data_IF_327194749534
#
_entry.id   IF_327194749534
#
_cell.length_a   1.000
_cell.length_b   1.000
_cell.length_c   1.000
_cell.angle_alpha   90.00
_cell.angle_beta   90.00
_cell.angle_gamma   90.00
#
_symmetry.space_group_name_H-M   'P 1'
#
loop_
_entity.id
_entity.type
_entity.pdbx_description
1 polymer ?
#
# COMPACT_ATOMS: atom_id res chain seq x y z
N UNK A 1 -24.94 6.68 -17.99
CA UNK A 1 -26.22 7.52 -18.53
C UNK A 1 -27.59 6.88 -18.24
N UNK A 2 -28.63 8.08 -18.29
CA UNK A 2 -29.52 7.74 -17.79
C UNK A 2 -30.57 7.37 -19.58
N UNK A 3 -31.92 6.62 -19.42
CA UNK A 3 -32.28 6.56 -21.05
C UNK A 3 -33.23 7.53 -20.88
N UNK A 4 -33.86 7.87 -22.04
CA UNK A 4 -34.52 8.77 -21.94
C UNK A 4 -35.99 9.30 -21.43
N UNK A 5 -36.33 8.46 -21.28
CA UNK A 5 -37.86 8.70 -20.28
C UNK A 5 -37.28 9.08 -19.00
N UNK A 6 -36.10 8.50 -18.44
CA UNK A 6 -35.52 8.84 -16.78
C UNK A 6 -34.65 10.39 -17.14
N UNK A 7 -34.19 10.74 -18.10
CA UNK A 7 -33.07 11.86 -18.38
C UNK A 7 -33.99 12.71 -18.22
N UNK A 8 -35.36 12.48 -18.92
CA UNK A 8 -36.92 13.67 -18.90
C UNK A 8 -37.28 13.89 -17.94
N UNK A 9 -37.31 13.56 -17.00
CA UNK A 9 -37.94 12.95 -15.28
C UNK A 9 -36.99 14.02 -14.64
N UNK A 10 -35.28 13.73 -15.04
CA UNK A 10 -34.69 13.83 -13.79
C UNK A 10 -34.49 15.51 -13.52
N UNK A 11 -34.26 15.72 -12.70
CA UNK A 11 -34.86 17.56 -12.12
C UNK A 11 -33.07 18.44 -12.55
N UNK A 12 -32.44 17.53 -13.31
CA UNK A 12 -31.24 18.19 -13.81
C UNK A 12 -30.41 18.44 -13.19
N UNK A 13 -30.66 19.30 -11.35
CA UNK A 13 -30.01 19.46 -10.45
C UNK A 13 -29.30 18.60 -9.79
N UNK A 14 -27.88 19.05 -10.29
CA UNK A 14 -26.48 18.61 -9.65
C UNK A 14 -25.74 19.04 -8.72
N UNK A 15 -25.25 19.01 -7.95
CA UNK A 15 -24.51 19.59 -6.66
C UNK A 15 -23.26 18.48 -6.98
N UNK A 16 -22.11 18.85 -7.33
CA UNK A 16 -20.51 18.58 -7.62
C UNK A 16 -19.83 18.71 -6.02
N UNK A 17 -19.32 17.89 -5.38
CA UNK A 17 -18.36 18.11 -4.85
C UNK A 17 -17.13 18.13 -4.93
N UNK A 18 -16.27 19.19 -4.93
CA UNK A 18 -15.06 19.43 -4.95
C UNK A 18 -14.12 18.81 -4.09
N UNK A 19 -13.23 18.34 -4.56
CA UNK A 19 -12.04 18.01 -3.80
C UNK A 19 -11.16 19.10 -2.61
N UNK A 20 -10.62 19.01 -2.21
CA UNK A 20 -10.29 20.17 -1.34
C UNK A 20 -8.87 20.46 -2.79
N UNK A 21 -8.77 21.95 -2.21
CA UNK A 21 -8.23 22.67 -3.07
C UNK A 21 -6.31 23.01 -2.86
N UNK A 22 -6.30 23.25 -1.59
CA UNK A 22 -4.63 23.22 -1.25
C UNK A 22 -4.81 22.36 -0.08
N UNK A 23 -3.49 22.23 0.44
CA UNK A 23 -3.02 21.80 1.26
C UNK A 23 -3.61 21.82 2.68
N UNK A 24 -3.87 22.59 3.17
CA UNK A 24 -4.34 23.45 4.16
C UNK A 24 -5.52 22.81 4.47
N UNK A 25 -6.34 23.45 3.73
CA UNK A 25 -7.82 22.88 3.54
C UNK A 25 -8.33 21.55 3.51
N UNK A 26 -7.51 20.24 2.89
CA UNK A 26 -7.15 19.00 2.52
C UNK A 26 -7.14 18.73 4.26
N UNK A 27 -6.09 19.39 5.10
CA UNK A 27 -5.43 19.04 6.39
C UNK A 27 -6.85 19.23 7.19
N UNK A 28 -7.82 20.25 6.98
CA UNK A 28 -9.00 20.59 7.58
C UNK A 28 -10.08 19.29 7.50
N UNK A 29 -10.14 18.75 6.62
CA UNK A 29 -11.14 17.55 6.47
C UNK A 29 -10.68 16.34 6.98
N UNK A 30 -9.06 15.95 7.14
CA UNK A 30 -8.58 14.97 7.46
C UNK A 30 -8.83 15.20 9.14
N UNK A 31 -8.75 16.33 9.36
CA UNK A 31 -8.63 16.53 10.94
C UNK A 31 -9.60 16.77 11.76
N UNK A 32 -10.74 16.59 10.79
CA UNK A 32 -12.26 16.24 11.56
C UNK A 32 -12.44 14.66 11.59
N UNK A 33 -11.44 13.98 11.20
CA UNK A 33 -11.34 12.67 11.44
C UNK A 33 -11.07 12.15 12.41
N UNK A 34 -9.92 13.15 13.24
CA UNK A 34 -9.09 12.77 13.82
C UNK A 34 -9.58 13.41 14.91
N UNK A 35 -10.38 14.38 15.60
CA UNK A 35 -11.10 15.05 16.58
C UNK A 35 -12.45 14.60 16.65
N UNK A 36 -13.13 15.17 17.98
CA UNK A 36 -14.53 14.82 18.33
C UNK A 36 -15.34 15.95 18.51
N UNK A 37 -16.60 16.66 18.05
CA UNK A 37 -17.02 17.31 18.65
C UNK A 37 -18.50 17.28 19.75
N UNK A 38 -17.93 18.45 20.48
CA UNK A 38 -19.50 17.93 21.60
C UNK A 38 -20.32 17.31 21.33
N UNK A 39 -21.88 18.04 20.02
CA UNK A 39 -22.39 17.51 19.07
C UNK A 39 -22.32 15.75 19.00
N UNK A 40 -21.17 15.16 17.84
CA UNK A 40 -20.88 14.00 17.76
C UNK A 40 -21.33 12.84 19.31
N UNK A 41 -19.79 13.61 20.24
CA UNK A 41 -19.71 12.96 21.52
C UNK A 41 -20.86 12.14 21.96
N UNK A 42 -21.69 13.75 21.80
CA UNK A 42 -23.05 12.90 22.58
C UNK A 42 -23.95 12.22 21.82
N UNK A 43 -23.90 12.22 20.56
CA UNK A 43 -24.48 10.83 19.62
C UNK A 43 -23.72 9.56 19.31
N UNK A 44 -22.40 9.70 20.11
CA UNK A 44 -22.17 8.42 19.89
C UNK A 44 -21.78 7.64 21.48
N UNK A 45 -22.79 8.61 22.54
CA UNK A 45 -22.77 7.97 23.54
C UNK A 45 -21.84 8.32 24.71
N UNK A 46 -20.75 9.01 24.18
CA UNK A 46 -19.70 9.26 24.99
C UNK A 46 -20.07 9.75 26.33
N UNK A 47 -19.52 9.44 27.61
CA UNK A 47 -19.78 10.11 29.04
C UNK A 47 -19.19 11.43 29.53
N UNK A 48 -19.63 11.95 29.26
CA UNK A 48 -18.68 13.75 29.51
C UNK A 48 -18.68 14.16 30.80
N UNK A 49 -19.60 13.44 32.07
CA UNK A 49 -19.62 13.04 33.15
C UNK A 49 -18.21 12.61 34.18
N UNK A 50 -17.51 11.75 33.03
CA UNK A 50 -16.57 10.75 33.69
C UNK A 50 -15.11 12.07 34.18
N UNK A 51 -14.69 11.59 35.42
CA UNK A 51 -13.43 12.79 35.90
C UNK A 51 -12.47 12.31 34.96
N UNK A 52 -11.87 13.79 34.62
CA UNK A 52 -10.85 13.73 33.75
C UNK A 52 -11.43 14.08 32.46
N UNK A 53 -12.40 13.97 31.76
CA UNK A 53 -12.77 14.15 30.54
C UNK A 53 -12.31 15.31 29.61
N UNK A 54 -12.26 16.74 30.24
CA UNK A 54 -12.03 16.99 29.82
C UNK A 54 -10.59 17.91 30.03
N UNK A 55 -10.17 17.02 30.43
CA UNK A 55 -8.13 17.25 30.86
C UNK A 55 -7.77 16.39 29.52
N UNK A 56 -8.54 15.22 29.38
CA UNK A 56 -8.07 14.56 28.21
C UNK A 56 -8.58 14.89 27.06
N UNK A 57 -9.74 15.33 26.69
CA UNK A 57 -9.93 15.86 25.89
C UNK A 57 -8.97 16.98 24.90
N UNK A 58 -8.94 18.23 25.61
CA UNK A 58 -8.12 19.00 25.34
C UNK A 58 -6.64 18.35 24.84
N UNK A 59 -6.13 17.72 26.07
CA UNK A 59 -4.70 16.68 25.62
C UNK A 59 -5.08 16.23 24.20
N UNK A 60 -5.74 15.34 23.67
CA UNK A 60 -6.35 14.60 22.51
C UNK A 60 -6.06 15.56 21.14
N UNK A 61 -6.68 16.76 21.78
CA UNK A 61 -7.02 17.72 20.39
C UNK A 61 -5.59 18.82 20.75
N UNK A 62 -4.70 18.81 21.95
CA UNK A 62 -3.46 19.35 21.70
C UNK A 62 -2.73 18.58 20.73
N UNK A 63 -2.56 17.23 21.09
CA UNK A 63 -1.77 16.06 20.44
C UNK A 63 -1.52 16.19 18.64
N UNK A 64 -3.26 16.46 18.24
CA UNK A 64 -3.49 16.20 17.27
C UNK A 64 -2.78 17.58 16.27
N UNK A 65 -2.86 18.50 16.87
CA UNK A 65 -2.36 19.72 16.54
C UNK A 65 -0.25 19.74 16.64
N UNK A 66 -0.33 19.14 17.60
CA UNK A 66 1.19 18.93 17.92
C UNK A 66 1.70 18.17 16.43
N UNK A 67 0.94 16.93 16.57
CA UNK A 67 1.14 15.88 15.56
C UNK A 67 1.17 16.50 14.11
N UNK A 68 0.29 17.50 13.75
CA UNK A 68 0.18 18.28 12.30
C UNK A 68 1.70 18.84 12.47
N UNK A 69 2.24 19.48 13.66
CA UNK A 69 3.68 20.26 13.36
C UNK A 69 4.48 19.09 12.83
N UNK A 70 4.57 17.81 13.05
CA UNK A 70 5.98 16.97 12.91
C UNK A 70 5.68 16.79 11.08
N UNK A 71 7.18 16.74 11.22
CA UNK A 71 7.92 16.59 9.76
C UNK A 71 7.15 15.15 8.96
N UNK A 72 7.69 14.11 9.48
CA UNK A 72 6.89 12.96 9.22
C UNK A 72 5.61 13.01 8.85
N UNK A 73 4.57 13.49 10.05
CA UNK A 73 2.82 13.21 9.33
C UNK A 73 2.94 14.69 8.53
N UNK A 74 3.08 15.76 8.50
CA UNK A 74 3.10 16.22 7.16
C UNK A 74 3.72 16.16 5.95
N UNK A 75 4.65 15.37 5.98
CA UNK A 75 5.00 14.50 4.49
C UNK A 75 4.10 12.94 4.10
N UNK A 76 3.48 12.42 4.92
CA UNK A 76 2.11 11.69 5.09
C UNK A 76 1.04 12.50 4.60
N UNK A 77 0.73 13.30 5.07
CA UNK A 77 -0.62 14.08 4.81
C UNK A 77 -0.10 14.81 3.05
N UNK A 78 1.13 15.23 2.85
CA UNK A 78 1.36 15.49 1.41
C UNK A 78 1.43 14.35 0.26
N UNK A 79 1.84 13.46 0.89
CA UNK A 79 1.93 12.09 -0.22
C UNK A 79 0.18 12.14 -0.45
N UNK A 80 -0.45 11.45 0.42
CA UNK A 80 -1.67 11.17 0.04
C UNK A 80 -2.60 12.48 -0.61
N UNK A 81 -2.17 14.00 -0.47
CA UNK A 81 -2.51 15.29 -1.03
C UNK A 81 -2.37 14.93 -2.44
N UNK A 82 -0.75 14.67 -2.96
CA UNK A 82 -0.44 14.87 -4.17
C UNK A 82 -0.50 13.58 -5.05
N UNK A 83 -1.17 12.54 -4.46
CA UNK A 83 -1.65 11.24 -4.96
C UNK A 83 -2.97 10.70 -5.36
N UNK A 84 -3.34 11.28 -4.23
CA UNK A 84 -5.10 10.76 -4.32
C UNK A 84 -6.23 11.73 -4.16
N UNK A 85 -5.84 12.66 -3.14
CA UNK A 85 -6.23 13.80 -2.59
C UNK A 85 -7.73 12.98 -1.69
N UNK A 86 -7.45 11.72 -1.43
CA UNK A 86 -8.65 11.04 -1.11
C UNK A 86 -8.39 11.25 1.10
N UNK A 87 -9.33 11.54 1.69
CA UNK A 87 -9.02 12.01 2.99
C UNK A 87 -9.82 10.80 3.81
N UNK A 88 -10.29 9.71 2.91
CA UNK A 88 -10.67 8.57 3.51
C UNK A 88 -9.40 7.61 3.43
N UNK A 89 -8.40 7.34 2.41
CA UNK A 89 -7.35 6.72 2.22
C UNK A 89 -6.28 7.05 3.70
N UNK A 90 -6.26 8.61 3.58
CA UNK A 90 -5.77 9.07 4.99
C UNK A 90 -6.09 8.29 5.82
N UNK A 91 -6.80 8.44 6.46
CA UNK A 91 -7.89 7.89 7.57
C UNK A 91 -7.60 6.75 7.99
N UNK A 92 -7.35 5.91 6.97
CA UNK A 92 -7.39 4.15 6.83
C UNK A 92 -5.70 4.12 7.18
N UNK A 93 -4.89 4.92 7.39
CA UNK A 93 -3.51 4.44 7.56
C UNK A 93 -3.75 4.84 9.22
N UNK A 94 -4.18 6.16 9.25
CA UNK A 94 -4.70 6.26 10.87
C UNK A 94 -4.86 5.24 11.98
N UNK A 95 -5.57 4.21 10.96
CA UNK A 95 -6.18 3.33 11.90
C UNK A 95 -5.83 2.37 12.63
N UNK A 96 -4.64 1.83 11.98
CA UNK A 96 -3.25 1.29 13.10
C UNK A 96 -2.74 1.77 13.94
N UNK A 97 -1.91 3.18 14.06
CA UNK A 97 -1.51 3.69 14.83
C UNK A 97 -2.91 4.32 15.99
N UNK A 98 -3.70 4.49 15.70
CA UNK A 98 -5.27 4.22 16.67
C UNK A 98 -5.37 3.38 17.60
N UNK A 99 -5.48 2.51 17.07
CA UNK A 99 -5.62 1.20 17.52
C UNK A 99 -4.46 0.65 18.61
N UNK A 100 -3.50 1.03 18.35
CA UNK A 100 -2.41 0.46 19.20
C UNK A 100 -2.10 1.34 19.92
N UNK A 101 -2.94 2.49 20.55
CA UNK A 101 -2.97 3.09 21.72
C UNK A 101 -3.47 2.49 23.32
N UNK A 102 -2.37 2.37 24.26
CA UNK A 102 -2.91 2.14 25.43
C UNK A 102 -3.34 3.11 26.40
N UNK A 103 -3.54 2.75 27.75
CA UNK A 103 -3.33 3.41 29.20
C UNK A 103 -2.26 3.82 29.24
N UNK A 104 -1.31 2.71 29.22
CA UNK A 104 0.25 3.57 29.15
C UNK A 104 0.63 3.80 28.50
N UNK A 105 0.39 3.71 27.16
CA UNK A 105 0.99 4.72 26.26
C UNK A 105 -0.01 5.30 25.24
N UNK A 106 0.05 6.51 25.50
CA UNK A 106 -1.16 7.22 24.68
C UNK A 106 -0.91 8.69 23.77
N UNK A 107 0.89 7.99 23.50
CA UNK A 107 1.50 9.10 22.06
C UNK A 107 0.98 8.38 21.36
N UNK A 108 0.32 9.26 20.38
CA UNK A 108 0.13 9.00 18.92
C UNK A 108 1.10 9.08 18.03
N UNK A 109 1.78 8.02 17.56
CA UNK A 109 2.94 8.05 16.54
C UNK A 109 2.32 7.86 15.64
N UNK A 110 2.59 8.33 14.27
CA UNK A 110 1.93 8.03 12.90
C UNK A 110 3.32 7.89 12.12
N UNK A 111 3.05 6.58 11.29
CA UNK A 111 4.83 6.43 11.06
C UNK A 111 4.58 6.81 9.28
N UNK A 112 5.75 7.12 9.15
CA UNK A 112 6.12 7.70 7.63
C UNK A 112 5.25 7.03 6.62
N UNK A 113 5.15 7.46 5.67
CA UNK A 113 4.44 6.90 4.21
C UNK A 113 5.47 5.44 3.62
N UNK A 114 6.67 6.21 3.90
CA UNK A 114 7.68 4.73 3.89
C UNK A 114 8.11 3.87 4.76
N UNK A 115 7.48 3.76 5.87
CA UNK A 115 7.64 3.24 7.10
C UNK A 115 7.51 1.66 6.28
N UNK A 116 8.00 0.97 6.74
CA UNK A 116 7.61 -1.02 6.42
C UNK A 116 6.77 -0.94 7.66
N UNK A 117 5.65 -0.65 8.07
CA UNK A 117 4.59 -1.15 8.63
C UNK A 117 3.73 -1.53 8.51
N UNK A 118 3.11 -2.89 8.53
CA UNK A 118 1.54 -3.27 7.74
C UNK A 118 0.49 -2.15 7.25
N UNK A 119 0.31 -2.20 6.30
CA UNK A 119 -0.88 -1.09 5.65
C UNK A 119 -2.14 -2.03 5.48
N UNK A 120 -3.67 -0.96 5.89
CA UNK A 120 -4.60 -2.01 5.28
C UNK A 120 -5.09 -1.59 4.05
N UNK A 121 -4.44 -0.96 3.24
CA UNK A 121 -4.44 -0.21 1.87
C UNK A 121 -3.55 -1.44 1.24
N UNK A 122 -3.95 -2.01 -0.21
CA UNK A 122 -3.09 -2.36 -0.85
C UNK A 122 -1.70 -2.05 -1.20
N UNK A 123 -0.98 -2.37 -1.75
CA UNK A 123 0.63 -2.34 -2.03
C UNK A 123 0.34 -1.43 -3.20
N UNK A 124 1.08 -0.36 -3.63
CA UNK A 124 0.91 0.37 -4.80
C UNK A 124 1.10 -0.46 -6.13
N UNK A 125 2.24 -1.69 -5.51
CA UNK A 125 2.90 -2.50 -7.14
C UNK A 125 2.83 -3.43 -6.41
N UNK A 126 2.86 -4.44 -7.78
CA UNK A 126 2.74 -6.10 -7.69
C UNK A 126 4.41 -6.70 -7.14
N UNK A 127 5.47 -5.97 -6.87
CA UNK A 127 6.45 -6.26 -6.44
C UNK A 127 7.04 -7.12 -5.78
N UNK A 128 5.85 -6.47 -4.65
CA UNK A 128 6.19 -7.18 -3.03
C UNK A 128 5.65 -9.19 -3.72
N UNK A 129 4.61 -8.97 -4.40
CA UNK A 129 4.83 -10.40 -4.96
C UNK A 129 6.32 -11.61 -5.18
N UNK A 130 7.10 -10.52 -5.32
CA UNK A 130 8.26 -11.07 -6.17
C UNK A 130 9.27 -11.81 -4.89
N UNK A 131 9.32 -11.60 -3.42
CA UNK A 131 9.48 -12.15 -2.78
C UNK A 131 9.22 -13.00 -2.16
N UNK A 132 7.73 -13.45 -2.62
CA UNK A 132 7.13 -14.50 -2.00
C UNK A 132 7.20 -15.70 -3.05
N UNK A 133 7.66 -15.62 -4.13
CA UNK A 133 8.42 -16.35 -5.33
C UNK A 133 8.99 -17.12 -4.99
N UNK A 134 9.24 -18.78 -5.54
CA UNK A 134 10.11 -19.33 -5.34
C UNK A 134 11.10 -19.59 -5.95
N UNK A 135 12.55 -19.38 -6.15
CA UNK A 135 13.64 -19.39 -7.06
C UNK A 135 13.22 -20.21 -8.46
N UNK A 136 12.62 -20.99 -8.47
CA UNK A 136 12.00 -21.80 -9.99
C UNK A 136 10.98 -20.71 -10.16
N UNK A 137 10.29 -20.08 -9.73
CA UNK A 137 9.22 -19.23 -10.33
C UNK A 137 9.89 -18.20 -10.76
N UNK A 138 10.64 -17.25 -9.81
CA UNK A 138 11.64 -16.01 -9.84
C UNK A 138 12.04 -16.29 -11.31
N UNK A 139 12.97 -17.56 -11.55
CA UNK A 139 13.75 -18.14 -12.57
C UNK A 139 12.91 -18.00 -13.98
N UNK A 140 11.83 -18.64 -13.76
CA UNK A 140 10.77 -18.96 -15.22
C UNK A 140 10.26 -17.66 -15.46
N UNK A 141 10.15 -16.75 -14.61
CA UNK A 141 9.51 -15.71 -15.01
C UNK A 141 10.74 -14.29 -15.31
N UNK A 142 12.35 -14.33 -15.14
CA UNK A 142 12.97 -13.45 -15.67
C UNK A 142 13.46 -14.29 -16.85
N UNK A 143 13.28 -15.82 -17.40
CA UNK A 143 13.82 -16.43 -18.67
C UNK A 143 12.09 -15.85 -19.80
N UNK A 144 10.71 -15.89 -19.20
CA UNK A 144 10.33 -15.13 -19.63
C UNK A 144 10.13 -13.52 -20.45
N UNK A 145 10.45 -13.11 -18.99
CA UNK A 145 10.67 -11.87 -19.28
C UNK A 145 12.18 -11.62 -20.55
N UNK A 146 13.14 -11.76 -20.66
CA UNK A 146 14.12 -11.90 -21.66
C UNK A 146 13.46 -12.42 -22.73
N UNK A 147 12.70 -13.44 -23.10
CA UNK A 147 11.86 -13.87 -24.33
C UNK A 147 11.44 -12.57 -25.04
N UNK A 148 10.73 -11.70 -24.51
CA UNK A 148 10.09 -10.30 -24.54
C UNK A 148 10.83 -9.45 -25.64
N UNK A 149 12.27 -9.15 -24.65
CA UNK A 149 13.46 -8.39 -25.03
C UNK A 149 13.72 -9.04 -26.08
N UNK A 150 14.76 -10.45 -26.31
CA UNK A 150 15.24 -10.80 -27.40
C UNK A 150 14.42 -11.35 -28.34
N UNK A 151 13.32 -11.70 -28.04
CA UNK A 151 12.59 -12.69 -29.41
C UNK A 151 11.33 -11.49 -29.92
N UNK A 152 11.28 -10.56 -29.53
CA UNK A 152 10.30 -9.33 -29.91
C UNK A 152 9.00 -9.80 -30.00
N UNK A 153 8.37 -10.84 -28.96
CA UNK A 153 7.57 -11.89 -29.28
C UNK A 153 6.83 -11.26 -27.82
N UNK A 154 5.66 -10.11 -28.35
CA UNK A 154 4.45 -9.40 -27.05
C UNK A 154 4.04 -10.94 -26.40
N UNK A 155 3.72 -12.20 -26.94
CA UNK A 155 3.37 -13.53 -26.11
C UNK A 155 4.58 -14.55 -25.92
N UNK A 156 4.43 -14.85 -24.77
CA UNK A 156 5.19 -15.74 -24.74
C UNK A 156 4.10 -17.62 -23.98
N UNK A 157 4.83 -18.29 -24.38
CA UNK A 157 4.15 -19.66 -24.34
C UNK A 157 5.19 -20.41 -22.78
N UNK A 158 4.81 -21.50 -22.11
CA UNK A 158 5.35 -21.63 -20.77
C UNK A 158 6.07 -22.66 -22.14
N UNK A 159 6.08 -23.35 -22.71
CA UNK A 159 7.27 -23.96 -23.71
C UNK A 159 8.50 -23.21 -23.86
N UNK A 160 8.00 -21.80 -24.79
CA UNK A 160 9.62 -21.20 -24.97
C UNK A 160 10.04 -20.37 -23.46
N UNK A 161 9.30 -20.25 -22.77
CA UNK A 161 9.91 -20.16 -21.43
C UNK A 161 10.81 -20.94 -20.59
N UNK A 162 10.26 -22.27 -20.71
CA UNK A 162 11.17 -23.26 -20.02
C UNK A 162 12.09 -23.79 -21.27
N UNK A 163 12.16 -23.74 -22.03
CA UNK A 163 12.85 -23.87 -22.89
C UNK A 163 14.38 -22.62 -22.71
N UNK A 164 13.68 -21.63 -22.73
CA UNK A 164 15.17 -20.22 -22.36
C UNK A 164 15.47 -20.35 -20.93
N UNK A 165 14.73 -20.66 -19.83
CA UNK A 165 15.31 -21.08 -18.70
C UNK A 165 16.45 -22.49 -18.77
N UNK A 166 15.97 -23.17 -19.21
CA UNK A 166 17.11 -24.45 -19.54
C UNK A 166 18.33 -23.90 -19.81
N UNK A 167 18.39 -22.91 -21.36
CA UNK A 167 19.61 -22.70 -21.77
C UNK A 167 20.55 -21.57 -20.75
N UNK A 168 19.42 -21.03 -20.16
CA UNK A 168 20.56 -20.51 -18.68
C UNK A 168 20.47 -21.15 -17.47
N UNK A 169 19.93 -21.99 -16.84
CA UNK A 169 20.87 -22.58 -15.99
C UNK A 169 21.48 -23.53 -16.33
N UNK A 170 21.55 -23.73 -17.95
CA UNK A 170 22.95 -24.52 -18.73
C UNK A 170 23.93 -23.83 -18.97
N UNK A 171 23.72 -22.18 -19.07
CA UNK A 171 25.06 -21.78 -19.08
C UNK A 171 25.55 -21.48 -17.77
N UNK A 172 24.69 -21.28 -16.85
CA UNK A 172 24.82 -20.80 -15.49
C UNK A 172 26.13 -22.38 -15.11
N UNK A 173 25.78 -23.16 -15.27
CA UNK A 173 26.16 -24.89 -15.14
C UNK A 173 27.81 -24.66 -15.30
N UNK A 174 27.84 -24.18 -16.65
CA UNK A 174 29.00 -24.59 -17.53
C UNK A 174 30.18 -23.16 -17.15
N UNK A 175 29.48 -21.98 -16.66
CA UNK A 175 30.07 -21.06 -15.75
C UNK A 175 30.35 -21.02 -14.48
N UNK A 176 29.83 -21.78 -13.95
CA UNK A 176 29.83 -22.69 -12.50
C UNK A 176 31.42 -23.31 -12.19
N UNK A 177 30.94 -24.51 -13.06
CA UNK A 177 32.11 -25.39 -13.22
C UNK A 177 33.31 -24.91 -13.56
N UNK A 178 33.72 -23.73 -14.30
CA UNK A 178 34.63 -23.15 -14.55
C UNK A 178 35.65 -22.21 -13.45
N UNK A 179 34.22 -21.90 -12.06
CA UNK A 179 34.81 -21.43 -11.17
C UNK A 179 34.93 -21.93 -9.81
N UNK A 180 35.21 -23.18 -10.39
CA UNK A 180 35.26 -24.59 -9.47
C UNK A 180 34.38 -24.56 -7.95
N UNK A 181 33.41 -24.16 -8.33
CA UNK A 181 32.66 -24.02 -7.09
C UNK A 181 31.72 -25.76 -7.14
N UNK A 182 31.76 -26.28 -8.42
CA UNK A 182 31.43 -27.53 -8.67
C UNK A 182 32.11 -28.70 -7.62
N UNK A 183 33.06 -28.59 -7.62
CA UNK A 183 33.37 -29.24 -6.34
C UNK A 183 33.26 -28.86 -4.49
N UNK A 184 33.13 -27.97 -4.36
CA UNK A 184 32.11 -27.49 -3.06
C UNK A 184 30.69 -27.91 -3.10
N UNK A 185 30.26 -28.84 -3.26
CA UNK A 185 28.72 -29.07 -3.46
C UNK A 185 27.66 -28.22 -4.07
N UNK A 186 27.80 -26.54 -4.65
CA UNK A 186 27.27 -25.68 -5.04
C UNK A 186 26.54 -25.86 -6.64
N UNK A 187 25.90 -27.30 -6.25
CA UNK A 187 25.41 -27.81 -7.77
C UNK A 187 24.31 -26.78 -8.06
N UNK A 188 24.14 -26.08 -9.37
CA UNK A 188 22.75 -25.39 -9.76
C UNK A 188 21.83 -26.36 -10.01
N UNK A 189 20.77 -26.93 -9.50
CA UNK A 189 19.58 -27.69 -9.92
C UNK A 189 18.52 -27.38 -11.03
N UNK A 190 18.59 -28.17 -12.04
CA UNK A 190 17.85 -28.18 -12.64
C UNK A 190 16.45 -28.49 -12.41
N UNK A 191 15.26 -27.64 -12.44
CA UNK A 191 14.11 -28.38 -12.32
C UNK A 191 13.71 -29.24 -13.46
N UNK A 192 12.77 -30.23 -13.54
CA UNK A 192 11.77 -30.84 -14.58
C UNK A 192 10.83 -29.85 -15.17
N UNK A 193 10.10 -30.17 -16.23
CA UNK A 193 8.92 -29.71 -17.03
C UNK A 193 7.94 -29.55 -15.95
N UNK A 194 7.79 -30.96 -15.40
CA UNK A 194 6.79 -31.38 -14.55
C UNK A 194 6.31 -30.67 -13.21
N UNK A 195 7.45 -30.32 -12.67
CA UNK A 195 7.47 -29.62 -11.33
C UNK A 195 7.42 -28.20 -12.10
N UNK A 196 7.84 -27.05 -13.01
CA UNK A 196 7.71 -26.13 -13.29
C UNK A 196 6.66 -26.04 -13.92
N UNK A 197 5.58 -26.55 -14.01
CA UNK A 197 4.38 -26.21 -15.07
C UNK A 197 3.06 -27.08 -13.80
N UNK A 198 3.61 -26.38 -12.36
CA UNK A 198 2.33 -26.61 -11.44
C UNK A 198 2.45 -25.49 -10.79
#
# INVERSE_FOLDING_TARGET
MLEKRVKSRFSHRHVYLSLPANPTSYWQVCRQGLTVDDEDMKAEGIDEGVQGHVEFYRNWNNMIEDLHEDKTFKALLQYHYYTTKSAAAFLTECILPLSSLSVDEMALEIPSASATMVRLAAPNSKLHLLSALSDLDLGLLIAAARLDIVAHTDTVNFAMAYDEYGSLMGRHRVQSAGAGMMALGGGVRVWGRGVAGV
#
